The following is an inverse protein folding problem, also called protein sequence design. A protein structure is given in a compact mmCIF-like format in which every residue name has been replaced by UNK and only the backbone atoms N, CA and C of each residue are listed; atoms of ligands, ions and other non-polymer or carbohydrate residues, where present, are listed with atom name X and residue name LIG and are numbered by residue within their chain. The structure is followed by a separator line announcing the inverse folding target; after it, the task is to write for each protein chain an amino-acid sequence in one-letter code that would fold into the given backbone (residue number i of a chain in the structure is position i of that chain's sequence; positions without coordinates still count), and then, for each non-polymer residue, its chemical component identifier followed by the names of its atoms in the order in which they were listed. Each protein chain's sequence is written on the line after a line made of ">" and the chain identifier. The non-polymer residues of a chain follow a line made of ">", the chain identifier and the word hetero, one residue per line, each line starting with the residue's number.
data_IF_052711269629
#
_entry.id   IF_052711269629
#
_cell.length_a   1.000
_cell.length_b   1.000
_cell.length_c   1.000
_cell.angle_alpha   90.00
_cell.angle_beta   90.00
_cell.angle_gamma   90.00
#
_symmetry.space_group_name_H-M   'P 1'
#
loop_
_entity.id
_entity.type
_entity.pdbx_description
1 polymer ?
#
# COMPACT_ATOMS: atom_id res chain seq x y z
N UNK A 1 4.89 12.94 48.27
CA UNK A 1 5.80 13.37 46.93
C UNK A 1 4.44 14.26 46.32
N UNK A 2 5.09 15.54 45.92
CA UNK A 2 5.16 17.00 45.07
C UNK A 2 4.05 16.32 44.33
N UNK A 3 2.67 16.75 43.61
CA UNK A 3 2.78 16.49 42.35
C UNK A 3 3.40 16.49 40.95
N UNK A 4 4.78 17.58 40.96
CA UNK A 4 5.75 18.01 40.25
C UNK A 4 6.87 16.55 40.11
N UNK A 5 6.53 16.01 40.86
CA UNK A 5 7.49 14.25 40.49
C UNK A 5 6.46 13.70 40.40
N UNK A 6 5.75 13.47 40.22
CA UNK A 6 4.90 13.07 39.45
C UNK A 6 4.46 12.89 37.88
N UNK A 7 4.39 13.69 37.48
CA UNK A 7 4.62 14.55 36.48
C UNK A 7 6.00 14.49 35.43
N UNK A 8 7.21 14.14 36.03
CA UNK A 8 8.58 14.20 35.66
C UNK A 8 8.29 12.22 35.31
N UNK A 9 7.90 11.33 36.20
CA UNK A 9 8.00 9.95 35.70
C UNK A 9 7.22 9.28 34.67
N UNK A 10 6.59 10.20 33.95
CA UNK A 10 5.43 9.92 32.94
C UNK A 10 6.70 9.23 32.20
N UNK A 11 7.59 9.79 31.63
CA UNK A 11 8.12 9.08 30.55
C UNK A 11 9.03 7.96 31.10
N UNK A 12 9.80 7.92 32.80
CA UNK A 12 9.84 6.73 33.27
C UNK A 12 9.37 5.71 33.13
N UNK A 13 7.59 5.67 33.43
CA UNK A 13 6.75 4.90 32.79
C UNK A 13 6.32 4.59 32.02
N UNK A 14 6.38 5.44 30.80
CA UNK A 14 5.96 4.55 29.38
C UNK A 14 7.36 3.95 28.85
N UNK A 15 8.67 4.37 29.41
CA UNK A 15 9.72 3.10 29.30
C UNK A 15 10.00 1.64 30.29
N UNK A 16 8.98 2.05 31.10
CA UNK A 16 8.82 0.48 31.77
C UNK A 16 10.06 0.50 32.67
N UNK A 17 10.48 1.26 33.03
CA UNK A 17 11.38 1.54 34.04
C UNK A 17 11.57 2.08 35.31
N UNK A 18 10.02 2.19 36.29
CA UNK A 18 9.53 2.28 36.92
C UNK A 18 9.59 0.96 37.75
N UNK A 19 9.88 0.98 39.51
CA UNK A 19 9.41 -0.23 40.27
C UNK A 19 8.01 -0.77 40.18
N UNK A 20 7.87 -1.84 40.52
CA UNK A 20 6.37 -2.03 40.87
C UNK A 20 5.56 -0.79 41.74
N UNK A 21 6.12 -0.42 42.60
CA UNK A 21 5.17 0.24 43.99
C UNK A 21 5.60 1.50 43.63
N UNK A 22 6.63 1.92 42.75
CA UNK A 22 5.96 3.04 41.41
C UNK A 22 5.36 3.34 40.57
N UNK A 23 5.34 2.39 39.66
CA UNK A 23 4.57 2.44 38.86
C UNK A 23 3.10 2.19 39.23
N UNK A 24 2.50 1.36 40.18
CA UNK A 24 0.76 1.32 40.86
C UNK A 24 0.57 3.01 41.33
N UNK A 25 1.93 3.47 42.02
CA UNK A 25 1.34 4.73 42.62
C UNK A 25 1.06 5.87 41.47
N UNK A 26 1.90 5.55 40.15
CA UNK A 26 1.38 6.30 39.29
C UNK A 26 0.52 6.18 38.24
N UNK A 27 -0.11 5.05 38.36
CA UNK A 27 -1.58 4.60 37.67
C UNK A 27 -2.55 5.12 38.55
N UNK A 28 -2.44 5.13 39.51
CA UNK A 28 -3.52 5.95 40.72
C UNK A 28 -3.69 7.77 40.14
N UNK A 29 -2.52 8.23 39.73
CA UNK A 29 -2.37 9.65 38.97
C UNK A 29 -3.04 9.69 37.62
N UNK A 30 -2.52 8.18 36.89
CA UNK A 30 -3.22 8.64 35.46
C UNK A 30 -4.64 8.71 35.61
N UNK A 31 -5.21 8.43 36.77
CA UNK A 31 -6.73 8.29 36.76
C UNK A 31 -7.29 9.69 36.85
N UNK A 32 -6.45 10.71 37.78
CA UNK A 32 -7.13 11.93 38.26
C UNK A 32 -6.15 13.17 36.86
N UNK A 33 -5.11 12.52 36.18
CA UNK A 33 -4.75 13.01 35.16
C UNK A 33 -4.95 13.41 34.13
N UNK A 34 -5.51 13.71 33.03
CA UNK A 34 -5.86 13.44 31.37
C UNK A 34 -4.69 13.88 30.16
N UNK A 35 -3.95 14.87 31.68
CA UNK A 35 -2.38 15.73 30.79
C UNK A 35 -1.84 14.54 30.65
N UNK A 36 -0.98 13.14 31.99
CA UNK A 36 -0.37 12.53 31.44
C UNK A 36 -0.78 11.20 30.93
N UNK A 37 -2.18 11.20 31.03
CA UNK A 37 -2.43 10.03 29.80
C UNK A 37 -2.29 10.35 28.43
N UNK A 38 -2.49 11.40 28.32
CA UNK A 38 -2.17 11.91 26.56
C UNK A 38 -0.79 12.17 26.62
N UNK A 39 0.48 12.17 27.60
CA UNK A 39 1.94 12.26 27.33
C UNK A 39 2.10 10.64 26.92
N UNK A 40 1.98 9.96 27.55
CA UNK A 40 1.54 8.40 27.53
C UNK A 40 1.78 7.67 26.31
N UNK A 41 0.35 7.98 25.82
CA UNK A 41 0.07 7.96 24.80
C UNK A 41 0.97 8.57 23.47
N UNK A 42 1.29 9.68 23.44
CA UNK A 42 2.32 10.03 22.54
C UNK A 42 3.75 9.72 23.00
N UNK A 43 3.99 8.91 23.92
CA UNK A 43 5.53 8.30 23.55
C UNK A 43 5.48 6.91 23.52
N UNK A 44 4.35 6.51 22.94
CA UNK A 44 3.93 5.12 22.56
C UNK A 44 5.20 4.84 21.44
N UNK A 45 4.83 5.47 20.54
CA UNK A 45 5.81 5.04 19.35
C UNK A 45 7.74 5.30 19.90
N UNK A 46 7.89 6.04 20.27
CA UNK A 46 9.35 6.66 20.91
C UNK A 46 9.53 5.37 21.43
N UNK A 47 8.76 5.21 22.54
CA UNK A 47 9.38 3.73 23.47
C UNK A 47 9.79 2.65 22.71
N UNK A 48 8.29 2.35 21.80
CA UNK A 48 8.44 0.93 21.17
C UNK A 48 9.49 1.14 19.82
N UNK A 49 10.38 2.44 19.85
CA UNK A 49 11.75 2.38 18.83
C UNK A 49 12.91 2.31 19.86
N UNK A 50 12.73 2.88 21.38
CA UNK A 50 13.78 2.18 21.76
C UNK A 50 13.83 0.65 22.28
N UNK A 51 12.64 0.48 22.74
CA UNK A 51 12.90 -1.19 23.32
C UNK A 51 13.20 -2.04 21.97
N UNK A 52 13.21 -1.65 20.80
CA UNK A 52 13.05 -2.40 19.59
C UNK A 52 15.49 -1.98 19.51
N UNK A 53 15.83 -1.09 19.40
CA UNK A 53 16.97 -0.57 19.36
C UNK A 53 17.68 -1.78 20.71
N UNK A 54 16.77 -1.63 21.91
CA UNK A 54 17.91 -1.87 23.28
C UNK A 54 17.58 -3.95 22.87
N UNK A 55 16.78 -4.41 22.35
CA UNK A 55 16.64 -5.95 21.89
C UNK A 55 17.59 -6.15 20.95
N UNK A 56 17.97 -5.16 19.93
CA UNK A 56 19.01 -5.67 18.48
C UNK A 56 20.39 -5.12 19.05
N UNK A 57 20.40 -4.11 20.04
CA UNK A 57 22.14 -3.45 20.36
C UNK A 57 22.82 -4.46 21.76
N UNK A 58 23.58 -5.30 21.57
CA UNK A 58 24.52 -5.39 22.79
C UNK A 58 24.80 -4.18 24.00
N UNK A 59 24.67 -5.01 24.95
CA UNK A 59 24.79 -3.58 26.21
C UNK A 59 26.54 -3.59 26.10
N UNK A 60 27.28 -3.49 25.26
CA UNK A 60 28.90 -3.43 24.94
C UNK A 60 28.73 -2.83 24.05
N UNK A 61 27.44 -1.90 23.02
CA UNK A 61 27.80 -1.20 22.35
C UNK A 61 27.43 0.31 22.83
N UNK A 62 28.31 1.16 22.69
CA UNK A 62 28.07 2.88 22.93
C UNK A 62 26.62 3.19 22.31
N UNK A 63 25.91 3.70 22.61
CA UNK A 63 24.70 4.24 21.63
C UNK A 63 24.93 5.24 20.53
N UNK A 64 26.30 5.83 20.87
CA UNK A 64 26.56 6.34 19.70
C UNK A 64 28.16 6.14 19.13
N UNK A 65 27.67 4.74 19.49
CA UNK A 65 29.17 4.25 18.48
C UNK A 65 28.95 4.12 16.81
N UNK A 66 29.62 5.00 16.10
CA UNK A 66 29.40 5.28 14.68
C UNK A 66 29.93 3.85 14.38
N UNK A 67 29.04 3.02 13.37
CA UNK A 67 29.49 2.28 12.13
C UNK A 67 31.30 2.22 11.99
N UNK A 68 32.00 1.27 12.02
CA UNK A 68 33.34 1.34 11.16
C UNK A 68 32.92 2.16 9.65
N UNK A 69 33.68 2.62 9.17
CA UNK A 69 33.67 3.08 7.67
C UNK A 69 33.61 2.01 6.73
N UNK A 70 34.25 0.79 6.87
CA UNK A 70 34.08 -0.38 5.73
C UNK A 70 32.99 -1.02 5.79
N UNK A 71 31.95 -1.20 7.23
CA UNK A 71 30.93 -1.53 7.37
C UNK A 71 29.75 -0.61 6.89
N UNK A 72 30.04 0.68 6.75
CA UNK A 72 29.09 1.45 6.29
C UNK A 72 29.19 1.65 4.84
N UNK A 73 30.56 1.80 4.35
CA UNK A 73 30.11 1.60 2.69
C UNK A 73 29.65 0.06 2.25
N UNK A 74 29.80 -0.72 2.64
CA UNK A 74 28.98 -2.32 2.63
C UNK A 74 27.83 -2.09 2.53
N UNK A 75 26.70 -1.86 3.64
CA UNK A 75 25.53 -1.37 4.21
C UNK A 75 25.02 -0.11 3.07
N UNK A 76 25.76 0.54 2.83
CA UNK A 76 25.49 1.69 1.40
C UNK A 76 25.33 0.51 0.53
N UNK A 77 26.50 0.01 -0.01
CA UNK A 77 26.08 -0.72 -1.23
C UNK A 77 25.54 -1.50 -1.95
N UNK A 78 24.80 -2.58 -0.33
CA UNK A 78 23.61 -3.51 -0.61
C UNK A 78 22.44 -2.36 0.01
N UNK A 79 22.48 -1.50 0.16
CA UNK A 79 21.17 -0.56 0.27
C UNK A 79 20.44 -0.23 -1.19
N UNK A 80 22.17 0.27 -2.46
CA UNK A 80 21.71 1.06 -3.48
C UNK A 80 21.91 -0.37 -4.45
N UNK A 81 22.02 -1.79 -4.19
CA UNK A 81 22.20 -2.73 -5.07
C UNK A 81 20.18 -2.91 -4.69
N UNK A 82 19.56 -2.94 -3.69
CA UNK A 82 18.53 -3.79 -3.72
C UNK A 82 17.83 -2.55 -4.28
N UNK A 83 17.73 -1.12 -3.73
CA UNK A 83 17.10 0.01 -4.85
C UNK A 83 17.15 -0.30 -6.18
N UNK A 84 17.81 -0.22 -7.02
CA UNK A 84 18.66 -0.83 -7.96
C UNK A 84 17.51 -1.76 -8.80
N UNK A 85 17.13 -3.08 -8.08
CA UNK A 85 16.70 -4.22 -8.25
C UNK A 85 15.49 -3.71 -8.47
N UNK A 86 14.47 -2.95 -7.36
CA UNK A 86 13.41 -2.44 -7.10
C UNK A 86 12.96 -1.72 -7.86
N UNK A 87 13.80 -0.53 -8.57
CA UNK A 87 13.82 0.33 -9.87
C UNK A 87 13.89 -0.33 -11.03
N UNK A 88 14.23 -1.27 -11.35
CA UNK A 88 14.45 -1.97 -12.45
C UNK A 88 13.34 -3.16 -13.11
N UNK A 89 12.44 -3.26 -11.59
CA UNK A 89 11.31 -3.83 -11.67
C UNK A 89 9.95 -2.90 -11.59
N UNK A 90 10.16 -1.83 -11.34
CA UNK A 90 9.50 -0.78 -11.32
C UNK A 90 9.12 -0.43 -12.95
N UNK A 91 10.31 -0.18 -13.46
CA UNK A 91 10.70 0.17 -14.86
C UNK A 91 9.90 -0.57 -15.86
N UNK A 92 10.37 -2.32 -15.35
CA UNK A 92 9.88 -3.62 -16.15
C UNK A 92 8.03 -3.15 -16.27
N UNK A 93 7.36 -2.81 -15.24
CA UNK A 93 6.24 -3.27 -15.14
C UNK A 93 5.44 -1.53 -15.79
N UNK A 94 6.26 -0.83 -15.68
CA UNK A 94 5.83 0.61 -16.57
C UNK A 94 5.69 0.47 -18.05
N UNK A 95 6.82 -0.49 -17.97
CA UNK A 95 6.66 -0.26 -19.62
C UNK A 95 6.00 -1.49 -20.34
N UNK A 96 5.63 -2.18 -19.42
CA UNK A 96 4.06 -3.58 -19.89
C UNK A 96 3.65 -3.14 -19.40
N UNK A 97 2.95 -2.01 -19.02
CA UNK A 97 2.05 -1.19 -18.86
C UNK A 97 1.42 -0.47 -20.41
N UNK A 98 2.14 0.17 -20.71
CA UNK A 98 2.62 1.43 -21.83
C UNK A 98 2.60 0.44 -23.19
N UNK A 99 3.26 -1.23 -23.25
CA UNK A 99 3.22 -1.95 -24.71
C UNK A 99 1.14 -2.40 -24.64
N UNK A 100 0.56 -2.81 -23.10
CA UNK A 100 -0.62 -2.94 -23.03
C UNK A 100 -1.35 -1.62 -23.61
N UNK A 101 -1.34 -0.31 -22.97
CA UNK A 101 -1.60 0.32 -23.72
C UNK A 101 -1.59 1.25 -24.96
N UNK A 102 -0.77 1.12 -25.66
CA UNK A 102 -0.52 1.68 -26.90
C UNK A 102 -1.19 -0.05 -28.10
N UNK A 103 -0.71 -1.87 -27.59
CA UNK A 103 -1.59 -2.48 -28.30
C UNK A 103 -2.22 -2.79 -27.95
N UNK A 104 -3.64 -2.81 -26.77
CA UNK A 104 -4.70 -2.89 -26.42
C UNK A 104 -5.48 -2.07 -27.75
N UNK A 105 -5.66 -0.79 -27.95
CA UNK A 105 -6.80 -0.45 -29.21
C UNK A 105 -6.22 -1.31 -30.54
N UNK A 106 -5.07 -1.35 -30.76
CA UNK A 106 -4.78 -2.39 -31.90
C UNK A 106 -5.62 -3.80 -32.28
N UNK A 107 -5.48 -4.49 -30.90
CA UNK A 107 -6.06 -5.77 -30.87
C UNK A 107 -7.73 -5.31 -30.83
N UNK A 108 -8.64 -4.52 -30.22
CA UNK A 108 -9.93 -3.73 -30.06
C UNK A 108 -10.07 -3.12 -31.41
N UNK A 109 -9.19 -2.83 -32.33
CA UNK A 109 -9.94 -2.76 -33.91
C UNK A 109 -10.34 -3.94 -34.44
N UNK A 110 -9.52 -4.34 -34.54
CA UNK A 110 -9.63 -5.67 -35.45
C UNK A 110 -10.82 -6.93 -34.95
N UNK A 111 -10.93 -6.87 -33.33
CA UNK A 111 -12.02 -6.98 -33.03
C UNK A 111 -13.61 -6.72 -33.47
N UNK A 112 -13.26 -5.11 -33.44
CA UNK A 112 -14.22 -3.99 -33.70
C UNK A 112 -14.46 -3.69 -35.07
N UNK A 113 -13.98 -4.17 -36.19
CA UNK A 113 -14.47 -4.04 -37.44
C UNK A 113 -15.77 -4.66 -37.50
N UNK A 114 -16.65 -4.67 -36.47
CA UNK A 114 -18.15 -5.01 -36.89
C UNK A 114 -18.89 -3.73 -35.72
N UNK A 115 -18.51 -2.38 -35.55
CA UNK A 115 -18.76 -1.33 -35.08
C UNK A 115 -19.11 0.21 -35.66
N UNK A 116 -19.84 0.30 -36.83
CA UNK A 116 -20.06 1.44 -37.53
C UNK A 116 -21.48 1.67 -38.11
N UNK A 117 -22.27 2.22 -37.47
CA UNK A 117 -23.66 2.00 -38.00
C UNK A 117 -24.40 0.64 -37.62
N UNK A 118 -25.25 0.22 -36.77
CA UNK A 118 -25.93 -1.00 -36.74
C UNK A 118 -27.12 -1.34 -37.44
N UNK A 119 -26.65 -1.61 -39.07
CA UNK A 119 -27.73 -2.24 -39.66
C UNK A 119 -27.05 -4.02 -39.59
N UNK A 120 -27.55 -4.67 -38.86
CA UNK A 120 -27.56 -6.20 -38.55
C UNK A 120 -28.25 -6.66 -39.84
N UNK A 121 -27.41 -7.29 -41.14
CA UNK A 121 -28.28 -7.90 -41.93
C UNK A 121 -28.23 -9.92 -41.35
N UNK A 122 -29.44 -10.45 -41.32
CA UNK A 122 -28.83 -11.92 -41.29
C UNK A 122 -29.83 -12.72 -42.32
N UNK A 123 -28.56 -13.17 -43.47
CA UNK A 123 -29.12 -14.15 -44.32
C UNK A 123 -29.11 -15.87 -43.46
N UNK A 124 -30.33 -16.26 -44.24
CA UNK A 124 -30.03 -17.80 -44.17
C UNK A 124 -30.73 -18.50 -45.20
N UNK A 125 -30.01 -19.41 -45.68
CA UNK A 125 -30.24 -20.55 -46.51
C UNK A 125 -30.63 -21.76 -46.52
N UNK A 126 -32.02 -22.51 -46.87
CA UNK A 126 -32.37 -23.47 -46.37
C UNK A 126 -31.43 -24.62 -47.61
N UNK A 127 -30.44 -25.71 -46.75
CA UNK A 127 -29.78 -26.30 -47.74
C UNK A 127 -30.80 -27.54 -48.44
N UNK A 128 -31.90 -27.70 -47.42
CA UNK A 128 -32.59 -28.56 -48.27
C UNK A 128 -33.36 -28.34 -49.68
N UNK A 129 -33.78 -26.99 -49.47
CA UNK A 129 -34.99 -26.77 -50.09
C UNK A 129 -34.69 -25.31 -51.11
N UNK A 130 -33.18 -24.79 -50.70
CA UNK A 130 -33.05 -23.90 -51.77
C UNK A 130 -33.81 -22.48 -51.26
N UNK A 131 -34.34 -22.26 -50.47
CA UNK A 131 -35.37 -20.81 -50.34
C UNK A 131 -34.01 -20.12 -49.64
N UNK A 132 -33.78 -18.86 -49.65
CA UNK A 132 -33.55 -17.74 -48.90
C UNK A 132 -34.40 -16.75 -48.50
N UNK A 133 -34.08 -16.85 -47.34
CA UNK A 133 -34.79 -15.33 -46.79
C UNK A 133 -33.86 -14.24 -46.05
N UNK A 134 -33.25 -12.88 -46.36
CA UNK A 134 -32.48 -12.28 -45.82
C UNK A 134 -33.49 -11.01 -45.12
N UNK A 135 -33.02 -10.75 -43.81
CA UNK A 135 -33.69 -9.75 -42.90
C UNK A 135 -32.71 -9.06 -42.49
N UNK A 136 -32.91 -7.74 -42.84
CA UNK A 136 -32.16 -6.57 -42.58
C UNK A 136 -33.01 -5.76 -41.36
N UNK A 137 -32.54 -5.67 -40.43
CA UNK A 137 -32.65 -4.81 -38.91
C UNK A 137 -31.90 -3.80 -38.63
N UNK A 138 -32.45 -2.55 -38.94
CA UNK A 138 -31.78 -1.55 -38.28
C UNK A 138 -32.61 -0.81 -36.97
N UNK A 139 -31.50 -0.72 -35.86
CA UNK A 139 -32.01 -0.44 -34.86
C UNK A 139 -32.32 1.59 -34.68
N UNK A 140 -33.78 1.89 -33.82
CA UNK A 140 -34.30 3.03 -34.12
C UNK A 140 -34.10 3.09 -32.25
N UNK A 141 -34.17 4.90 -31.91
CA UNK A 141 -34.13 4.91 -30.19
C UNK A 141 -35.58 4.42 -29.59
N UNK A 142 -36.47 4.21 -30.59
CA UNK A 142 -37.96 3.86 -30.14
C UNK A 142 -37.81 2.28 -30.85
N UNK A 143 -37.26 1.65 -30.95
CA UNK A 143 -37.14 0.15 -31.35
C UNK A 143 -36.72 -0.24 -32.90
N UNK A 144 -36.50 -1.71 -33.36
CA UNK A 144 -35.88 -2.05 -33.82
C UNK A 144 -37.03 -2.29 -35.03
N UNK A 145 -36.43 -1.64 -36.52
CA UNK A 145 -37.04 -1.34 -37.91
C UNK A 145 -36.49 -3.48 -38.57
N UNK A 146 -37.67 -3.68 -38.83
CA UNK A 146 -37.86 -5.22 -40.34
C UNK A 146 -37.70 -4.76 -41.49
N UNK A 147 -36.84 -5.27 -42.43
CA UNK A 147 -37.01 -4.74 -43.79
C UNK A 147 -36.51 -6.32 -44.21
#
# INVERSE_FOLDING_TARGET
>A
MRSLERHRDVGAYALGVLDEAEAFRFEDHLMECPQCAAHVSEFRPATRQLMLYRHATPRSVHPFAAPGPRLMDKLLSEVATRHRAGRRRWLYAVAAAVVLAVGGPSIAMVTSHGSGSQTAAVASTDAQTGVWAKVTTADRIWGSQVQ
#
